data_IF_484518184874
#
_entry.id   IF_484518184874
#
_cell.length_a   1.000
_cell.length_b   1.000
_cell.length_c   1.000
_cell.angle_alpha   90.00
_cell.angle_beta   90.00
_cell.angle_gamma   90.00
#
_symmetry.space_group_name_H-M   'P 1'
#
loop_
_entity.id
_entity.type
_entity.pdbx_description
1 polymer ?
#
# COMPACT_ATOMS: atom_id res chain seq x y z
N UNK A 1 -34.91 15.96 73.29
CA UNK A 1 -35.27 14.71 73.02
C UNK A 1 -36.87 15.41 71.92
N UNK A 2 -37.19 14.28 71.03
CA UNK A 2 -37.85 15.11 69.37
C UNK A 2 -37.41 15.89 68.73
N UNK A 3 -37.68 14.92 67.56
CA UNK A 3 -36.75 14.74 65.97
C UNK A 3 -36.49 15.83 64.97
N UNK A 4 -35.86 15.90 63.68
CA UNK A 4 -36.07 17.51 63.38
C UNK A 4 -37.15 16.49 62.02
N UNK A 5 -37.53 18.51 61.30
CA UNK A 5 -38.38 18.78 60.50
C UNK A 5 -37.15 18.28 59.24
N UNK A 6 -38.19 18.12 58.10
CA UNK A 6 -37.96 18.85 56.35
C UNK A 6 -37.10 17.80 56.11
N UNK A 7 -37.01 17.54 54.30
CA UNK A 7 -37.97 17.37 53.47
C UNK A 7 -37.06 16.76 52.73
N UNK A 8 -37.24 15.87 50.91
CA UNK A 8 -36.60 15.29 50.52
C UNK A 8 -35.45 15.67 49.50
N UNK A 9 -34.63 16.63 50.06
CA UNK A 9 -33.53 17.29 48.94
C UNK A 9 -32.42 16.26 49.27
N UNK A 10 -32.26 15.07 49.12
CA UNK A 10 -31.22 14.19 49.53
C UNK A 10 -31.86 13.22 47.82
N UNK A 11 -30.24 13.03 46.91
CA UNK A 11 -30.41 12.18 46.17
C UNK A 11 -30.89 13.10 44.68
N UNK A 12 -29.80 14.32 44.38
CA UNK A 12 -29.54 13.80 42.78
C UNK A 12 -28.51 14.91 42.61
N UNK A 13 -27.10 14.06 42.89
CA UNK A 13 -26.12 14.56 41.48
C UNK A 13 -25.19 15.45 42.54
N UNK A 14 -24.65 15.13 43.40
CA UNK A 14 -23.07 15.32 43.75
C UNK A 14 -22.21 14.40 43.95
N UNK A 15 -21.90 13.81 42.66
CA UNK A 15 -20.72 13.26 42.73
C UNK A 15 -20.03 13.26 41.38
N UNK A 16 -19.43 14.18 41.08
CA UNK A 16 -18.00 13.94 41.27
C UNK A 16 -16.87 12.91 40.91
N UNK A 17 -16.78 13.52 39.42
CA UNK A 17 -15.65 12.27 39.26
C UNK A 17 -15.05 10.92 39.28
N UNK A 18 -15.26 10.23 38.47
CA UNK A 18 -14.94 8.82 38.33
C UNK A 18 -14.88 8.70 36.82
N UNK A 19 -12.92 8.35 36.24
CA UNK A 19 -12.36 7.92 35.70
C UNK A 19 -12.73 7.98 34.50
N UNK A 20 -12.20 8.74 33.40
CA UNK A 20 -11.14 8.79 32.83
C UNK A 20 -10.66 6.97 32.24
N UNK A 21 -12.09 6.79 31.46
CA UNK A 21 -12.03 5.42 30.27
C UNK A 21 -11.75 6.01 28.95
N UNK A 22 -11.15 6.73 28.77
CA UNK A 22 -10.78 6.99 27.19
C UNK A 22 -10.05 5.34 26.95
N UNK A 23 -11.40 4.48 26.50
CA UNK A 23 -10.86 3.45 25.87
C UNK A 23 -9.71 3.84 24.15
N UNK A 24 -8.91 3.99 24.50
CA UNK A 24 -8.02 3.44 23.31
C UNK A 24 -8.09 2.23 23.31
N UNK A 25 -9.21 1.80 22.47
CA UNK A 25 -8.72 0.66 21.57
C UNK A 25 -7.09 0.71 21.25
N UNK A 26 -6.43 -0.50 20.97
CA UNK A 26 -5.36 -0.74 20.37
C UNK A 26 -5.65 -0.33 19.23
N UNK A 27 -5.81 0.52 18.17
CA UNK A 27 -5.23 0.58 17.09
C UNK A 27 -4.47 -0.72 16.72
N UNK A 28 -5.69 -2.26 16.49
CA UNK A 28 -4.43 -3.50 15.48
C UNK A 28 -4.16 -2.79 14.41
N UNK A 29 -2.85 -2.45 14.78
CA UNK A 29 -1.88 -2.66 13.39
C UNK A 29 -2.09 -3.63 12.52
N UNK A 30 -3.40 -3.10 11.74
CA UNK A 30 -3.80 -4.35 10.91
C UNK A 30 -2.27 -5.15 10.18
N UNK A 31 -2.07 -6.36 10.44
CA UNK A 31 -0.51 -6.89 9.79
C UNK A 31 -1.32 -6.67 8.19
N UNK A 32 -1.02 -4.74 7.48
CA UNK A 32 -1.44 -5.10 6.25
C UNK A 32 -0.76 -6.46 5.45
N UNK A 33 -1.82 -6.98 5.05
CA UNK A 33 -1.69 -8.13 4.10
C UNK A 33 -0.99 -7.44 2.93
N UNK A 34 0.24 -7.21 2.64
CA UNK A 34 0.79 -6.91 1.64
C UNK A 34 0.63 -7.32 0.25
N UNK A 35 -0.22 -6.60 0.13
CA UNK A 35 -0.70 -7.32 -1.28
C UNK A 35 0.44 -7.98 -2.21
N UNK A 36 0.90 -9.03 -2.59
CA UNK A 36 2.33 -8.89 -2.94
C UNK A 36 2.40 -8.59 -4.27
N UNK A 37 0.91 -8.21 -5.03
CA UNK A 37 0.78 -8.16 -6.13
C UNK A 37 0.07 -6.99 -6.81
N UNK A 38 -0.15 -5.98 -5.74
CA UNK A 38 -1.57 -5.17 -5.90
C UNK A 38 -0.61 -3.90 -4.89
N UNK A 39 -0.75 -2.46 -5.33
CA UNK A 39 -0.77 -1.09 -5.42
C UNK A 39 0.39 -0.39 -4.48
N UNK A 40 1.19 -0.98 -3.42
CA UNK A 40 2.21 -0.27 -2.75
C UNK A 40 4.02 -0.08 -3.29
N UNK A 41 4.21 -0.80 -4.46
CA UNK A 41 4.85 -0.87 -5.29
C UNK A 41 5.01 -0.24 -6.10
N UNK A 42 4.16 -0.67 -7.02
CA UNK A 42 3.80 0.11 -8.81
C UNK A 42 2.58 1.03 -7.83
N UNK A 43 2.56 2.08 -7.73
CA UNK A 43 0.98 2.83 -7.60
C UNK A 43 0.54 3.39 -8.65
N UNK A 44 1.43 3.32 -9.57
CA UNK A 44 0.48 4.18 -10.90
C UNK A 44 0.90 3.87 -12.03
N UNK A 45 0.44 3.57 -12.80
CA UNK A 45 0.71 3.54 -14.53
C UNK A 45 -0.54 3.78 -15.20
N UNK A 46 0.28 5.14 -16.07
CA UNK A 46 -1.15 5.65 -16.61
C UNK A 46 -0.71 6.53 -18.12
N UNK A 47 -1.67 6.06 -18.85
CA UNK A 47 -1.03 6.68 -20.48
C UNK A 47 -1.21 8.31 -19.99
N UNK A 48 0.12 9.32 -20.66
CA UNK A 48 0.18 10.27 -20.64
C UNK A 48 -1.36 11.03 -21.86
N UNK A 49 -1.81 11.99 -21.70
CA UNK A 49 -2.97 12.10 -22.02
C UNK A 49 -2.45 12.78 -23.36
N UNK A 50 -1.18 13.34 -23.39
CA UNK A 50 -1.05 14.28 -24.40
C UNK A 50 0.68 13.53 -25.44
N UNK A 51 0.48 12.05 -25.02
CA UNK A 51 1.18 11.46 -26.07
C UNK A 51 0.81 9.83 -26.10
N UNK A 52 0.18 9.48 -27.38
CA UNK A 52 -0.17 8.21 -27.47
C UNK A 52 1.07 7.10 -27.27
N UNK A 53 2.17 7.45 -26.88
CA UNK A 53 3.33 6.76 -26.77
C UNK A 53 4.27 6.98 -25.44
N UNK A 54 3.64 7.65 -24.96
CA UNK A 54 4.45 7.40 -23.46
C UNK A 54 3.21 6.63 -22.52
N UNK A 55 3.79 6.85 -20.76
CA UNK A 55 3.47 6.60 -19.68
C UNK A 55 4.04 7.18 -18.55
N UNK A 56 3.41 7.16 -17.52
CA UNK A 56 3.52 7.84 -16.63
C UNK A 56 3.26 6.56 -15.45
N UNK A 57 4.79 6.44 -15.22
CA UNK A 57 4.74 5.08 -13.84
C UNK A 57 5.21 6.36 -12.55
N UNK A 58 3.93 5.71 -11.49
CA UNK A 58 4.64 6.05 -10.34
C UNK A 58 5.04 4.93 -9.14
N UNK A 59 5.69 4.77 -8.68
CA UNK A 59 6.79 3.74 -7.88
C UNK A 59 6.25 3.73 -6.53
N UNK A 60 5.37 3.46 -5.71
CA UNK A 60 4.89 3.47 -4.42
C UNK A 60 6.37 3.47 -3.39
N UNK A 61 5.97 3.74 -1.84
CA UNK A 61 6.68 3.93 -0.84
C UNK A 61 7.33 2.54 -0.87
N UNK A 62 7.03 1.37 -1.44
CA UNK A 62 7.49 0.02 -0.88
C UNK A 62 8.16 -0.45 -2.19
N UNK A 63 8.77 0.27 -3.11
CA UNK A 63 9.49 0.50 -4.36
C UNK A 63 11.30 0.60 -3.90
N UNK A 64 11.90 -0.36 -4.06
CA UNK A 64 13.48 0.24 -3.62
C UNK A 64 13.91 1.33 -4.78
N UNK A 65 13.30 1.74 -5.64
CA UNK A 65 13.37 2.96 -6.49
C UNK A 65 12.06 3.42 -6.73
N UNK A 66 11.37 4.36 -5.45
CA UNK A 66 10.28 5.25 -5.56
C UNK A 66 10.32 6.68 -6.02
N UNK A 67 9.31 7.05 -7.09
CA UNK A 67 9.44 7.93 -7.54
C UNK A 67 8.46 8.17 -9.09
N UNK A 68 8.58 9.16 -9.62
CA UNK A 68 7.82 9.18 -10.66
C UNK A 68 8.51 8.90 -11.95
N UNK A 69 7.95 8.03 -12.96
CA UNK A 69 9.33 7.74 -14.27
C UNK A 69 8.52 8.29 -15.50
N UNK A 70 9.04 7.99 -16.57
CA UNK A 70 8.21 8.14 -17.95
C UNK A 70 8.82 6.51 -18.66
N UNK A 71 8.29 5.99 -19.26
CA UNK A 71 8.33 5.00 -19.91
C UNK A 71 7.69 5.34 -21.85
N UNK A 72 8.28 5.05 -22.13
CA UNK A 72 7.54 5.54 -24.10
C UNK A 72 7.86 3.90 -24.94
N UNK A 73 6.99 4.28 -25.78
CA UNK A 73 6.91 2.93 -26.86
C UNK A 73 7.23 3.54 -28.29
N UNK A 74 8.71 3.49 -28.52
CA UNK A 74 9.08 4.09 -29.73
C UNK A 74 8.56 3.99 -31.19
N UNK A 75 7.93 2.50 -31.18
CA UNK A 75 7.30 2.00 -32.18
C UNK A 75 5.62 1.57 -31.58
N UNK A 76 4.55 1.95 -32.40
CA UNK A 76 3.34 1.62 -31.99
C UNK A 76 2.86 0.43 -32.09
N UNK A 77 3.81 0.01 -33.72
CA UNK A 77 3.41 -1.72 -33.89
C UNK A 77 4.18 -2.77 -33.57
N UNK A 78 5.05 -2.36 -32.31
CA UNK A 78 5.99 -3.22 -31.37
C UNK A 78 5.61 -2.88 -30.17
N UNK A 79 5.42 -3.94 -28.99
CA UNK A 79 5.50 -4.44 -28.18
C UNK A 79 6.76 -3.93 -27.08
N UNK A 80 7.26 -3.47 -27.50
CA UNK A 80 8.23 -2.41 -26.62
C UNK A 80 8.23 -1.47 -25.94
N UNK A 81 8.15 -1.55 -25.10
CA UNK A 81 8.66 -0.70 -23.98
C UNK A 81 9.73 -0.12 -23.51
N UNK A 82 10.32 1.34 -23.25
CA UNK A 82 11.39 1.81 -22.73
C UNK A 82 11.22 2.33 -21.98
N UNK A 83 12.10 2.48 -20.48
CA UNK A 83 12.37 3.43 -19.78
C UNK A 83 13.48 3.77 -19.12
N UNK A 84 13.81 4.27 -18.02
CA UNK A 84 15.23 4.65 -17.67
C UNK A 84 16.07 3.31 -17.34
N UNK A 85 17.52 4.24 -17.54
CA UNK A 85 18.38 3.17 -16.74
C UNK A 85 18.76 1.87 -18.05
N UNK A 86 17.94 2.00 -19.43
CA UNK A 86 17.89 0.98 -20.44
C UNK A 86 16.84 -0.41 -19.95
N UNK A 87 15.64 0.03 -19.18
CA UNK A 87 14.95 -0.78 -18.73
C UNK A 87 13.86 -1.06 -20.42
N UNK A 88 14.24 -2.37 -20.85
CA UNK A 88 12.80 -2.98 -22.24
C UNK A 88 12.06 -3.77 -21.24
N UNK A 89 10.84 -3.44 -21.45
CA UNK A 89 9.85 -4.53 -21.66
C UNK A 89 8.77 -4.99 -22.60
N UNK A 90 7.85 -5.92 -22.13
CA UNK A 90 7.15 -6.29 -23.21
C UNK A 90 5.61 -5.74 -23.08
N UNK A 91 5.65 -4.69 -22.09
CA UNK A 91 4.13 -3.75 -21.40
C UNK A 91 4.75 -2.93 -20.20
N UNK A 92 3.89 -1.98 -20.54
CA UNK A 92 4.11 -0.78 -19.71
C UNK A 92 3.89 -1.21 -18.26
N UNK A 93 3.32 -2.35 -17.90
CA UNK A 93 3.53 -2.27 -16.26
C UNK A 93 5.02 -3.01 -16.14
N UNK A 94 5.27 -4.23 -16.77
CA UNK A 94 6.24 -4.93 -16.87
C UNK A 94 7.41 -4.03 -16.37
N UNK A 95 7.48 -2.82 -17.31
CA UNK A 95 8.33 -1.81 -17.28
C UNK A 95 8.19 -1.18 -16.32
N UNK A 96 7.18 -0.99 -15.36
CA UNK A 96 7.18 -0.15 -14.25
C UNK A 96 7.53 -1.32 -13.12
N UNK A 97 7.71 -2.27 -13.43
CA UNK A 97 7.87 -3.89 -12.18
C UNK A 97 9.30 -3.39 -12.17
N UNK A 98 10.48 -3.28 -13.54
CA UNK A 98 11.50 -3.21 -13.67
C UNK A 98 12.01 -2.31 -13.10
N UNK A 99 11.61 -0.53 -13.30
CA UNK A 99 11.88 0.26 -12.86
C UNK A 99 11.56 0.29 -11.25
N UNK A 100 10.57 0.55 -10.69
CA UNK A 100 10.24 0.36 -8.97
C UNK A 100 10.92 -0.83 -8.24
N UNK A 101 11.65 -1.55 -9.27
CA UNK A 101 12.39 -2.64 -8.35
C UNK A 101 11.87 -3.38 -7.40
N UNK A 102 10.82 -3.77 -7.72
CA UNK A 102 9.59 -4.80 -6.63
C UNK A 102 10.04 -5.03 -5.93
N UNK A 103 10.13 -5.52 -4.79
CA UNK A 103 10.95 -6.56 -3.91
C UNK A 103 10.10 -7.90 -3.83
N UNK A 104 8.59 -7.78 -3.77
CA UNK A 104 7.54 -8.60 -3.74
C UNK A 104 7.78 -9.59 -4.71
N UNK A 105 8.11 -8.76 -5.99
CA UNK A 105 8.08 -9.61 -7.40
C UNK A 105 9.55 -10.35 -7.56
N UNK A 106 10.50 -9.81 -7.09
CA UNK A 106 11.56 -10.84 -6.86
C UNK A 106 11.36 -11.78 -6.05
N UNK A 107 10.91 -11.88 -4.77
CA UNK A 107 10.50 -12.76 -4.11
C UNK A 107 9.66 -13.69 -4.40
N UNK A 108 8.74 -13.50 -5.40
CA UNK A 108 7.47 -14.49 -6.38
C UNK A 108 8.56 -15.10 -7.09
N UNK A 109 9.27 -14.43 -7.83
CA UNK A 109 10.12 -14.79 -8.76
C UNK A 109 11.19 -16.29 -8.18
N UNK A 110 12.05 -15.81 -7.18
CA UNK A 110 12.80 -17.02 -6.52
C UNK A 110 11.60 -18.36 -5.95
N UNK A 111 10.44 -17.72 -5.40
CA UNK A 111 9.53 -18.80 -4.77
C UNK A 111 9.31 -19.34 -6.19
N UNK A 112 8.37 -18.92 -7.31
CA UNK A 112 8.01 -19.90 -8.39
C UNK A 112 9.41 -20.92 -9.38
N UNK A 113 11.07 -19.89 -9.28
CA UNK A 113 12.33 -20.69 -9.66
C UNK A 113 12.49 -21.84 -8.78
N UNK A 114 12.31 -21.80 -7.30
CA UNK A 114 12.35 -22.63 -6.32
C UNK A 114 11.46 -24.04 -6.97
N UNK A 115 10.14 -23.57 -7.25
CA UNK A 115 8.73 -24.78 -7.69
C UNK A 115 9.31 -25.08 -9.20
N UNK A 116 9.98 -24.57 -9.52
CA UNK A 116 10.06 -25.21 -10.92
C UNK A 116 11.37 -25.84 -11.00
N UNK A 117 12.09 -25.42 -10.13
CA UNK A 117 13.44 -26.97 -9.73
C UNK A 117 13.06 -28.03 -8.92
N UNK A 118 12.06 -28.11 -8.35
CA UNK A 118 11.58 -29.19 -7.62
C UNK A 118 12.07 -30.46 -8.56
N UNK A 119 12.83 -31.06 -9.14
CA UNK A 119 13.72 -32.16 -9.74
C UNK A 119 13.28 -33.24 -8.59
N UNK A 120 12.12 -34.10 -8.91
CA UNK A 120 11.87 -35.41 -8.33
C UNK A 120 13.28 -36.19 -7.84
N UNK A 121 13.26 -36.18 -6.48
CA UNK A 121 14.05 -37.43 -5.66
C UNK A 121 13.06 -38.42 -5.80
#
# INVERSE_FOLDING_TARGET
MSHPLLSPRRVLFAAILCALATVAAPSSASAQQVNPYGNCCVAQVTMDNDSANAWTVICGSCATNPGRYTVTQPDPAKLVFLGPNGVSAGSPYDAAVAICRCPSQDARRAWEKKMRTFDGN
#
